data_IF_053918928685
#
_entry.id   IF_053918928685
#
_cell.length_a   1.000
_cell.length_b   1.000
_cell.length_c   1.000
_cell.angle_alpha   90.00
_cell.angle_beta   90.00
_cell.angle_gamma   90.00
#
_symmetry.space_group_name_H-M   'P 1'
#
loop_
_entity.id
_entity.type
_entity.pdbx_description
1 polymer ?
#
# COMPACT_ATOMS: atom_id res chain seq x y z
N UNK A 1 -18.92 30.81 17.44
CA UNK A 1 -19.55 32.25 18.06
C UNK A 1 -18.82 31.79 19.54
N UNK A 2 -18.81 32.88 20.13
CA UNK A 2 -18.55 32.83 21.58
C UNK A 2 -20.52 32.80 22.16
N UNK A 3 -20.05 31.96 23.44
CA UNK A 3 -21.59 31.84 23.89
C UNK A 3 -22.15 33.10 24.46
N UNK A 4 -21.30 34.25 24.61
CA UNK A 4 -21.69 35.74 25.27
C UNK A 4 -22.09 36.13 23.83
N UNK A 5 -21.92 36.29 22.87
CA UNK A 5 -21.88 36.58 21.66
C UNK A 5 -23.35 36.25 21.06
N UNK A 6 -24.06 34.49 21.21
CA UNK A 6 -25.01 33.84 20.89
C UNK A 6 -26.31 34.05 21.84
N UNK A 7 -25.51 34.64 23.73
CA UNK A 7 -26.66 35.40 24.29
C UNK A 7 -27.00 36.29 23.74
N UNK A 8 -26.23 37.34 23.78
CA UNK A 8 -26.61 38.70 23.08
C UNK A 8 -27.52 38.75 21.71
N UNK A 9 -26.98 38.27 21.01
CA UNK A 9 -27.29 38.25 19.49
C UNK A 9 -28.90 37.87 19.87
N UNK A 10 -29.41 36.63 20.48
CA UNK A 10 -30.77 35.69 20.26
C UNK A 10 -31.32 36.52 21.74
N UNK A 11 -30.97 37.35 22.59
CA UNK A 11 -32.01 38.02 23.56
C UNK A 11 -32.29 36.71 24.60
N UNK A 12 -31.19 35.72 25.01
CA UNK A 12 -31.42 34.50 25.71
C UNK A 12 -29.98 34.57 26.93
N UNK A 13 -30.48 33.74 27.91
CA UNK A 13 -29.19 33.61 28.91
C UNK A 13 -28.36 32.60 28.42
N UNK A 14 -27.13 32.73 29.17
CA UNK A 14 -26.68 31.49 29.05
C UNK A 14 -26.92 29.78 28.92
N UNK A 15 -27.33 29.93 30.08
CA UNK A 15 -28.00 28.43 30.15
C UNK A 15 -29.30 27.97 29.12
N UNK A 16 -29.92 29.22 28.60
CA UNK A 16 -30.70 28.71 27.56
C UNK A 16 -29.50 28.52 26.27
N UNK A 17 -28.75 28.78 25.86
CA UNK A 17 -27.45 28.95 24.68
C UNK A 17 -27.65 27.51 24.92
N UNK A 18 -27.05 27.11 26.21
CA UNK A 18 -26.56 25.51 26.38
C UNK A 18 -27.20 24.61 26.20
N UNK A 19 -28.90 24.84 26.90
CA UNK A 19 -29.75 24.05 26.11
C UNK A 19 -30.29 23.61 24.81
N UNK A 20 -30.46 24.72 23.66
CA UNK A 20 -30.13 24.96 22.61
C UNK A 20 -28.87 24.05 21.84
N UNK A 21 -27.86 23.91 22.37
CA UNK A 21 -26.94 23.25 21.53
C UNK A 21 -27.13 22.15 22.37
N UNK A 22 -27.36 21.69 23.46
CA UNK A 22 -27.57 20.12 23.40
C UNK A 22 -28.37 19.58 22.49
N UNK A 23 -29.99 20.29 22.41
CA UNK A 23 -31.30 20.04 21.61
C UNK A 23 -30.41 20.02 20.34
N UNK A 24 -29.92 20.91 19.78
CA UNK A 24 -29.34 20.61 18.78
C UNK A 24 -28.16 19.88 18.11
N UNK A 25 -27.57 18.92 18.89
CA UNK A 25 -27.03 18.05 19.03
C UNK A 25 -27.86 16.64 18.91
N UNK A 26 -28.64 16.87 19.88
CA UNK A 26 -29.50 15.60 19.82
C UNK A 26 -30.40 15.42 18.41
N UNK A 27 -30.94 16.41 18.42
CA UNK A 27 -31.39 16.64 16.50
C UNK A 27 -30.68 16.12 15.55
N UNK A 28 -29.20 16.94 15.66
CA UNK A 28 -28.41 16.20 14.61
C UNK A 28 -27.87 14.50 14.63
N UNK A 29 -27.66 13.80 16.01
CA UNK A 29 -27.39 12.80 15.81
C UNK A 29 -28.54 12.07 15.47
N UNK A 30 -30.17 12.26 15.67
CA UNK A 30 -31.47 11.37 15.00
C UNK A 30 -31.42 11.40 13.62
N UNK A 31 -31.48 13.03 13.09
CA UNK A 31 -31.39 13.54 11.69
C UNK A 31 -30.32 12.89 11.11
N UNK A 32 -29.33 13.18 10.90
CA UNK A 32 -28.01 13.01 10.28
C UNK A 32 -27.82 11.22 9.80
N UNK A 33 -28.18 10.55 11.28
CA UNK A 33 -28.43 9.06 11.44
C UNK A 33 -29.39 8.33 10.37
N UNK A 34 -30.19 8.72 10.25
CA UNK A 34 -31.38 8.64 9.53
C UNK A 34 -31.45 8.70 8.09
N UNK A 35 -30.55 9.33 7.38
CA UNK A 35 -29.72 9.75 6.26
C UNK A 35 -28.52 9.26 6.16
N UNK A 36 -28.51 8.75 6.14
CA UNK A 36 -26.95 8.48 6.45
C UNK A 36 -25.37 9.19 6.34
N UNK A 37 -25.82 10.57 6.77
CA UNK A 37 -25.00 11.54 6.70
C UNK A 37 -23.95 11.89 7.67
N UNK A 38 -23.12 12.51 7.31
CA UNK A 38 -21.85 12.57 8.34
C UNK A 38 -22.39 13.35 9.86
N UNK A 39 -22.84 12.73 11.05
CA UNK A 39 -23.45 13.24 12.49
C UNK A 39 -22.48 14.67 12.51
N UNK A 40 -23.67 15.80 12.64
CA UNK A 40 -23.03 17.01 12.56
C UNK A 40 -22.79 17.29 14.06
N UNK A 41 -21.73 17.71 14.61
CA UNK A 41 -22.09 18.20 16.22
C UNK A 41 -21.21 20.12 17.01
N UNK A 42 -21.94 19.87 17.32
CA UNK A 42 -21.37 21.67 18.09
C UNK A 42 -20.65 21.65 18.71
N UNK A 43 -18.93 21.75 19.12
CA UNK A 43 -18.56 21.40 19.97
C UNK A 43 -18.06 22.86 20.68
N UNK A 44 -17.50 23.07 21.76
CA UNK A 44 -16.46 24.03 22.17
C UNK A 44 -15.37 24.09 21.91
N UNK A 45 -14.76 25.14 21.36
CA UNK A 45 -12.63 25.53 21.37
C UNK A 45 -12.37 26.11 22.15
N UNK A 46 -11.68 25.63 23.09
CA UNK A 46 -11.03 26.28 24.23
C UNK A 46 -10.08 27.16 23.65
N UNK A 47 -9.33 27.04 22.50
CA UNK A 47 -8.53 27.77 21.93
C UNK A 47 -8.70 29.13 21.53
N UNK A 48 -9.75 29.06 20.94
CA UNK A 48 -10.14 30.23 20.34
C UNK A 48 -11.83 30.77 21.39
N UNK A 49 -12.07 30.08 21.96
CA UNK A 49 -13.12 30.37 23.51
C UNK A 49 -14.18 30.34 22.76
N UNK A 50 -14.92 29.45 21.45
CA UNK A 50 -15.90 29.70 20.38
C UNK A 50 -16.62 28.32 20.33
N UNK A 51 -18.02 28.03 19.80
CA UNK A 51 -18.79 26.95 19.57
C UNK A 51 -18.67 26.70 18.08
N UNK A 52 -18.13 25.65 17.63
CA UNK A 52 -17.56 25.44 15.95
C UNK A 52 -18.96 24.41 15.81
N UNK A 53 -19.53 24.17 14.74
CA UNK A 53 -20.15 23.25 13.73
C UNK A 53 -19.06 21.87 13.73
N UNK A 54 -18.82 20.98 13.77
CA UNK A 54 -17.68 19.85 13.37
C UNK A 54 -18.85 18.87 13.07
N UNK A 55 -17.96 18.18 12.01
CA UNK A 55 -18.86 17.12 11.74
C UNK A 55 -18.00 15.70 12.12
N UNK A 56 -19.12 14.70 12.90
CA UNK A 56 -18.37 13.72 13.73
C UNK A 56 -17.66 12.98 12.66
N UNK A 57 -17.45 12.92 11.19
CA UNK A 57 -16.73 12.04 10.45
C UNK A 57 -16.09 12.88 9.74
N UNK A 58 -15.85 14.31 9.88
CA UNK A 58 -14.48 15.31 9.26
C UNK A 58 -13.46 14.74 10.11
N UNK A 59 -13.21 14.62 11.11
CA UNK A 59 -12.29 14.23 12.36
C UNK A 59 -11.24 12.98 11.47
N UNK A 60 -10.63 13.70 10.46
CA UNK A 60 -10.00 12.50 10.54
C UNK A 60 -9.01 12.67 11.58
N UNK A 61 -8.44 11.57 12.47
CA UNK A 61 -8.17 11.25 13.44
C UNK A 61 -6.71 10.98 13.36
N UNK A 62 -5.98 11.54 11.93
CA UNK A 62 -4.55 11.60 11.74
C UNK A 62 -4.38 12.67 12.01
N UNK A 63 -3.03 12.65 13.06
CA UNK A 63 -2.44 13.44 13.95
C UNK A 63 -1.56 14.33 12.63
N UNK A 64 -0.74 15.82 12.74
CA UNK A 64 0.28 16.49 12.07
C UNK A 64 1.64 15.08 11.69
N UNK A 65 1.87 13.92 12.70
CA UNK A 65 2.86 13.25 12.39
C UNK A 65 2.26 11.79 11.61
N UNK A 66 1.36 11.68 11.64
CA UNK A 66 0.77 10.62 10.95
C UNK A 66 0.84 11.21 8.76
N UNK A 67 0.17 12.65 8.89
CA UNK A 67 0.43 12.55 7.45
C UNK A 67 1.32 12.85 7.05
N UNK A 68 2.70 13.57 7.83
CA UNK A 68 4.05 13.83 7.91
C UNK A 68 4.44 12.15 7.17
N UNK A 69 4.37 11.51 7.66
CA UNK A 69 4.90 9.72 7.37
C UNK A 69 3.80 9.43 6.61
N UNK A 70 2.78 9.53 6.14
CA UNK A 70 2.06 9.17 4.76
C UNK A 70 2.62 10.08 3.56
N UNK A 71 2.85 11.26 3.96
CA UNK A 71 3.26 12.13 2.70
C UNK A 71 4.61 11.51 2.24
N UNK A 72 5.57 11.47 3.18
CA UNK A 72 7.41 10.42 2.61
C UNK A 72 6.88 9.52 2.50
N UNK A 73 6.15 8.68 2.56
CA UNK A 73 5.74 7.52 2.27
C UNK A 73 4.95 7.34 0.83
N UNK A 74 4.48 8.36 0.49
CA UNK A 74 3.75 8.45 -0.82
C UNK A 74 5.05 8.94 -2.06
N UNK A 75 5.72 10.37 -1.33
CA UNK A 75 6.98 10.39 -2.15
C UNK A 75 8.16 9.45 -2.49
N UNK A 76 8.77 8.66 -1.38
CA UNK A 76 9.67 7.37 -1.50
C UNK A 76 8.57 6.30 -2.59
N UNK A 77 7.94 6.15 -2.21
CA UNK A 77 7.26 5.12 -3.09
C UNK A 77 6.86 5.64 -4.72
N UNK A 78 7.15 6.87 -5.20
CA UNK A 78 7.15 7.12 -6.38
C UNK A 78 6.39 6.46 -7.54
N UNK A 79 4.79 5.41 -7.10
CA UNK A 79 4.02 4.90 -7.30
C UNK A 79 3.05 6.13 -8.65
N UNK A 80 2.87 7.02 -7.83
CA UNK A 80 2.34 7.89 -9.02
C UNK A 80 2.56 8.93 -9.47
N UNK A 81 2.04 9.34 -10.17
CA UNK A 81 2.38 10.61 -11.45
C UNK A 81 2.96 11.66 -10.72
N UNK A 82 3.49 12.44 -11.11
CA UNK A 82 4.07 13.67 -10.46
C UNK A 82 2.02 14.93 -10.30
N UNK A 83 1.92 14.52 -10.78
CA UNK A 83 -0.31 15.78 -10.85
C UNK A 83 -0.60 14.41 -9.96
N UNK A 84 -0.72 13.12 -10.05
CA UNK A 84 -1.33 12.31 -8.33
C UNK A 84 -1.27 12.93 -7.60
N UNK A 85 0.38 12.54 -7.15
CA UNK A 85 1.18 12.53 -6.15
C UNK A 85 1.08 13.94 -5.64
N UNK A 86 1.11 14.94 -6.29
CA UNK A 86 0.76 16.53 -6.23
C UNK A 86 -0.56 16.77 -5.01
N UNK A 87 -1.88 16.20 -6.36
CA UNK A 87 -3.09 16.87 -5.87
C UNK A 87 -3.33 15.25 -4.60
N UNK A 88 -2.65 14.28 -4.23
CA UNK A 88 -2.94 13.69 -3.43
C UNK A 88 -2.37 14.41 -1.74
N UNK A 89 -0.80 14.99 -1.87
CA UNK A 89 -0.47 15.86 -0.80
C UNK A 89 -0.85 16.71 -0.24
N UNK A 90 -1.46 17.74 -0.84
CA UNK A 90 -2.06 19.00 -1.41
C UNK A 90 -3.55 18.71 -0.58
N UNK A 91 -4.03 17.78 -1.05
CA UNK A 91 -5.25 16.82 -0.11
C UNK A 91 -5.35 16.46 1.24
N UNK A 92 -4.22 16.12 1.11
CA UNK A 92 -3.77 15.38 2.51
C UNK A 92 -3.44 16.76 3.97
N UNK A 93 -2.83 17.18 3.33
CA UNK A 93 -2.36 19.01 4.11
C UNK A 93 -2.84 20.04 4.14
N UNK A 94 -4.03 20.01 3.16
CA UNK A 94 -5.12 21.17 3.16
C UNK A 94 -6.15 21.02 4.84
N UNK A 95 -5.69 20.10 5.31
CA UNK A 95 -6.86 19.84 7.14
C UNK A 95 -5.88 20.30 8.04
N UNK A 96 -4.60 20.79 7.62
CA UNK A 96 -3.68 21.64 9.01
C UNK A 96 -3.84 22.42 9.16
N UNK A 97 -3.72 22.69 10.56
CA UNK A 97 -3.54 24.11 11.35
C UNK A 97 -2.38 24.91 11.06
N UNK A 98 -1.14 24.33 10.98
CA UNK A 98 0.38 24.88 10.39
C UNK A 98 0.57 24.53 9.02
N UNK A 99 0.06 24.71 8.15
CA UNK A 99 0.05 24.72 6.56
C UNK A 99 2.26 24.35 6.18
N UNK A 100 2.22 25.89 6.69
CA UNK A 100 3.79 26.31 6.59
C UNK A 100 4.81 25.25 6.75
N UNK A 101 4.82 24.86 8.11
CA UNK A 101 5.61 23.90 8.72
C UNK A 101 5.82 22.33 7.77
N UNK A 102 4.29 22.36 7.25
CA UNK A 102 4.13 20.50 6.50
C UNK A 102 4.86 21.32 5.25
N UNK A 103 4.18 22.47 4.59
CA UNK A 103 4.84 22.58 3.35
C UNK A 103 6.71 22.81 3.07
N UNK A 104 6.97 23.36 4.37
CA UNK A 104 8.47 23.87 4.16
C UNK A 104 9.20 21.81 4.41
N UNK A 105 8.80 21.06 5.27
CA UNK A 105 9.33 19.59 5.45
C UNK A 105 8.77 18.69 4.14
N UNK A 106 8.08 19.58 3.10
CA UNK A 106 8.00 18.15 1.56
C UNK A 106 8.72 18.80 0.35
N UNK A 107 8.45 20.44 0.61
CA UNK A 107 8.89 21.45 -0.61
C UNK A 107 9.94 20.84 -1.59
N UNK A 108 11.01 20.08 -0.65
CA UNK A 108 12.58 19.87 -1.39
C UNK A 108 12.24 18.40 -2.35
N UNK A 109 11.50 17.89 -1.64
CA UNK A 109 11.07 16.29 -1.78
C UNK A 109 9.94 16.04 -2.99
N UNK A 110 9.21 17.18 -3.02
CA UNK A 110 7.87 17.38 -3.87
C UNK A 110 8.28 17.94 -4.97
N UNK A 111 9.57 18.71 -5.30
CA UNK A 111 10.31 19.37 -6.40
C UNK A 111 11.08 18.47 -7.13
N UNK A 112 12.28 17.59 -6.28
CA UNK A 112 12.87 16.92 -6.65
C UNK A 112 12.32 15.50 -7.37
N UNK A 113 10.68 15.18 -7.06
CA UNK A 113 10.03 14.05 -7.29
C UNK A 113 10.38 13.78 -8.88
N UNK A 114 10.34 12.55 -9.09
CA UNK A 114 10.71 11.51 -10.14
C UNK A 114 9.81 10.40 -10.16
N UNK A 115 8.78 10.86 -11.27
CA UNK A 115 7.64 9.45 -11.25
C UNK A 115 8.37 8.69 -11.93
N UNK A 116 8.15 7.37 -12.06
CA UNK A 116 8.31 6.26 -12.78
C UNK A 116 8.22 5.97 -13.84
N UNK A 117 9.13 6.40 -14.97
CA UNK A 117 9.01 5.90 -16.77
C UNK A 117 7.90 5.82 -17.34
N UNK A 118 7.40 4.34 -16.56
CA UNK A 118 6.04 3.74 -17.06
C UNK A 118 4.59 4.52 -16.82
N UNK A 119 4.48 5.41 -16.31
CA UNK A 119 3.86 6.30 -15.74
C UNK A 119 2.87 6.86 -16.75
N UNK A 120 4.05 7.17 -17.57
CA UNK A 120 3.71 8.09 -18.71
C UNK A 120 2.55 7.50 -19.37
N UNK A 121 2.57 6.10 -19.86
CA UNK A 121 2.10 5.79 -20.97
C UNK A 121 1.17 5.20 -20.47
N UNK A 122 0.38 5.46 -19.45
CA UNK A 122 -1.02 4.68 -18.68
C UNK A 122 -2.25 5.54 -19.45
N UNK A 123 -2.54 4.64 -21.06
CA UNK A 123 -3.25 5.09 -21.69
C UNK A 123 -5.20 4.99 -21.23
N UNK A 124 -5.63 4.83 -19.79
CA UNK A 124 -6.71 4.04 -19.81
C UNK A 124 -7.54 5.05 -18.93
N UNK A 125 -6.63 6.70 -19.05
CA UNK A 125 -7.33 7.96 -19.18
C UNK A 125 -8.07 8.44 -17.58
N UNK A 126 -7.27 7.41 -16.85
CA UNK A 126 -8.27 7.36 -15.42
C UNK A 126 -6.73 7.54 -14.61
N UNK A 127 -6.76 7.80 -13.46
CA UNK A 127 -5.69 8.34 -12.16
C UNK A 127 -5.36 6.80 -12.12
N UNK A 128 -3.96 6.56 -11.32
CA UNK A 128 -4.22 5.17 -10.66
C UNK A 128 -4.63 4.82 -9.67
N UNK A 129 -5.25 5.96 -8.30
CA UNK A 129 -6.05 6.01 -7.60
C UNK A 129 -7.38 5.47 -8.03
N UNK A 130 -8.19 5.41 -8.81
CA UNK A 130 -9.49 5.87 -9.67
C UNK A 130 -9.33 4.16 -9.98
N UNK A 131 -7.88 3.62 -10.33
CA UNK A 131 -8.04 2.96 -10.83
C UNK A 131 -8.11 0.96 -10.16
N UNK A 132 -6.95 1.35 -8.96
CA UNK A 132 -6.91 0.90 -7.83
C UNK A 132 -8.48 0.77 -7.06
N UNK A 133 -8.87 1.68 -7.33
CA UNK A 133 -10.17 1.42 -6.60
C UNK A 133 -11.78 0.46 -7.42
N UNK A 134 -11.16 1.12 -8.34
CA UNK A 134 -11.83 -0.20 -9.69
C UNK A 134 -11.80 -1.40 -9.59
N UNK A 135 -10.55 -2.05 -9.39
CA UNK A 135 -9.83 -3.41 -9.16
C UNK A 135 -10.05 -4.00 -7.95
N UNK A 136 -10.22 -2.72 -6.97
CA UNK A 136 -10.57 -3.37 -5.84
C UNK A 136 -12.28 -3.82 -5.49
N UNK A 137 -13.04 -2.98 -6.07
CA UNK A 137 -14.53 -3.05 -6.27
C UNK A 137 -14.83 -4.99 -6.76
N UNK A 138 -13.85 -4.92 -8.04
CA UNK A 138 -14.10 -5.78 -8.67
C UNK A 138 -13.29 -7.33 -7.91
N UNK A 139 -12.45 -7.06 -7.45
CA UNK A 139 -11.82 -8.21 -6.44
C UNK A 139 -13.26 -8.02 -5.36
N UNK A 140 -13.52 -7.28 -4.48
CA UNK A 140 -14.75 -7.18 -3.64
C UNK A 140 -16.17 -8.61 -3.91
N UNK A 141 -16.45 -8.11 -5.39
CA UNK A 141 -17.80 -8.34 -6.30
C UNK A 141 -17.18 -9.81 -7.06
N UNK A 142 -15.87 -10.36 -6.66
CA UNK A 142 -15.84 -11.60 -7.63
C UNK A 142 -16.36 -11.12 -8.91
N UNK A 143 -15.91 -9.98 -9.43
CA UNK A 143 -16.26 -10.06 -10.97
C UNK A 143 -14.83 -9.96 -11.57
N UNK A 144 -15.23 -10.97 -13.30
CA UNK A 144 -14.73 -11.22 -14.14
C UNK A 144 -13.73 -9.85 -14.95
N UNK A 145 -12.56 -9.63 -14.91
CA UNK A 145 -11.76 -7.86 -15.06
C UNK A 145 -11.64 -8.80 -16.54
N UNK A 146 -11.76 -8.31 -18.38
CA UNK A 146 -11.19 -8.58 -19.78
C UNK A 146 -10.07 -7.29 -19.45
N UNK A 147 -9.32 -7.26 -19.78
CA UNK A 147 -7.94 -6.31 -20.00
C UNK A 147 -6.56 -6.80 -21.38
N UNK A 148 -6.25 -5.34 -21.83
CA UNK A 148 -5.32 -5.89 -22.94
C UNK A 148 -4.13 -5.27 -21.49
N UNK A 149 -3.22 -5.96 -21.46
CA UNK A 149 -1.94 -6.41 -20.71
C UNK A 149 -0.63 -5.90 -21.59
N UNK A 150 0.32 -5.57 -21.62
CA UNK A 150 1.97 -5.28 -21.90
C UNK A 150 2.51 -5.96 -21.42
N UNK A 151 2.84 -6.76 -21.99
CA UNK A 151 4.42 -7.86 -20.98
C UNK A 151 5.37 -6.87 -20.80
N UNK A 152 6.09 -7.57 -20.03
CA UNK A 152 7.75 -7.29 -19.80
C UNK A 152 8.61 -7.18 -20.92
N UNK A 153 8.36 -8.01 -22.54
CA UNK A 153 8.81 -8.17 -23.81
C UNK A 153 8.11 -7.33 -24.68
N UNK A 154 6.98 -6.49 -23.95
CA UNK A 154 6.34 -5.52 -24.88
C UNK A 154 5.46 -6.02 -25.85
N UNK A 155 5.36 -7.12 -25.81
CA UNK A 155 3.86 -7.67 -26.46
C UNK A 155 2.70 -7.44 -25.30
N UNK A 156 1.43 -7.36 -26.32
CA UNK A 156 0.36 -6.87 -25.86
C UNK A 156 -0.72 -7.76 -26.61
N UNK A 157 -1.35 -8.53 -24.86
CA UNK A 157 -2.14 -9.96 -25.03
C UNK A 157 -3.91 -9.25 -24.19
N UNK A 158 -4.85 -9.97 -24.85
CA UNK A 158 -5.86 -9.89 -24.34
C UNK A 158 -6.27 -11.03 -22.94
N UNK A 159 -6.44 -10.46 -21.94
CA UNK A 159 -6.96 -11.48 -20.76
C UNK A 159 -7.74 -11.53 -19.89
N UNK A 160 -8.22 -12.15 -19.29
CA UNK A 160 -9.32 -12.55 -18.92
C UNK A 160 -9.43 -13.05 -17.28
N UNK A 161 -9.26 -11.93 -16.44
CA UNK A 161 -8.74 -12.25 -15.06
C UNK A 161 -9.95 -12.73 -13.81
N UNK A 162 -9.57 -13.19 -13.13
CA UNK A 162 -10.63 -13.35 -11.80
C UNK A 162 -9.55 -12.39 -10.49
N UNK A 163 -9.46 -11.37 -10.13
CA UNK A 163 -8.75 -10.46 -9.28
C UNK A 163 -9.17 -11.09 -7.96
N UNK A 164 -7.97 -11.47 -7.09
CA UNK A 164 -7.77 -11.63 -5.94
C UNK A 164 -7.39 -10.75 -4.54
N UNK A 165 -6.34 -9.91 -5.24
CA UNK A 165 -6.29 -9.12 -4.71
C UNK A 165 -5.32 -7.81 -5.30
N UNK A 166 -4.92 -6.81 -4.60
CA UNK A 166 -4.00 -5.61 -4.58
C UNK A 166 -3.02 -5.74 -3.79
N UNK A 167 -1.73 -5.45 -4.18
CA UNK A 167 -0.10 -5.71 -3.44
C UNK A 167 0.68 -4.63 -3.86
N UNK A 168 1.17 -3.98 -3.11
CA UNK A 168 1.93 -2.95 -3.42
C UNK A 168 3.12 -3.65 -3.20
N UNK A 169 4.39 -3.61 -3.92
CA UNK A 169 6.01 -3.74 -3.78
C UNK A 169 6.94 -3.22 -4.25
N UNK A 170 7.82 -2.56 -3.61
CA UNK A 170 8.76 -1.51 -4.08
C UNK A 170 8.02 -0.45 -4.82
N UNK A 171 7.91 -0.25 -6.16
CA UNK A 171 7.33 0.38 -6.39
C UNK A 171 6.01 0.40 -7.25
N UNK A 172 5.55 -0.46 -7.66
CA UNK A 172 4.55 -0.58 -8.35
C UNK A 172 3.39 -1.90 -7.28
N UNK A 173 2.13 -1.31 -7.80
CA UNK A 173 0.73 -1.95 -7.14
C UNK A 173 1.05 -3.29 -8.67
N UNK A 174 0.11 -4.39 -7.74
CA UNK A 174 0.32 -5.37 -8.73
C UNK A 174 -0.85 -6.24 -8.40
N UNK A 175 -2.02 -6.13 -9.28
CA UNK A 175 -2.85 -7.12 -9.22
C UNK A 175 -2.37 -8.79 -9.51
N UNK A 176 -2.91 -9.70 -8.10
CA UNK A 176 -2.89 -10.69 -8.12
C UNK A 176 -4.18 -11.72 -8.38
N UNK A 177 -3.92 -12.30 -9.61
CA UNK A 177 -5.27 -12.69 -10.47
C UNK A 177 -5.08 -14.50 -10.62
N UNK A 178 -5.81 -14.89 -10.93
CA UNK A 178 -5.86 -16.15 -11.70
C UNK A 178 -6.44 -15.92 -13.19
N UNK A 179 -5.99 -16.80 -14.30
CA UNK A 179 -6.39 -16.72 -15.45
C UNK A 179 -7.48 -17.45 -15.70
N UNK A 180 -8.86 -16.84 -16.09
CA UNK A 180 -10.27 -17.12 -16.01
C UNK A 180 -10.04 -18.50 -16.95
N UNK A 181 -9.39 -18.24 -18.13
CA UNK A 181 -9.61 -19.00 -19.13
C UNK A 181 -8.85 -20.32 -19.20
N UNK A 182 -7.75 -20.52 -18.58
CA UNK A 182 -6.79 -22.04 -18.53
C UNK A 182 -7.45 -23.14 -17.40
N UNK A 183 -8.37 -22.79 -16.24
CA UNK A 183 -8.41 -23.22 -16.04
C UNK A 183 -7.86 -23.82 -14.51
N UNK A 184 -6.93 -23.11 -14.48
CA UNK A 184 -5.73 -23.61 -13.77
C UNK A 184 -5.86 -22.75 -12.19
N UNK A 185 -5.21 -23.14 -11.02
CA UNK A 185 -5.26 -22.67 -9.55
C UNK A 185 -4.09 -21.37 -9.69
N UNK A 186 -3.38 -21.35 -10.73
CA UNK A 186 -2.14 -20.27 -10.57
C UNK A 186 -2.14 -18.94 -10.46
N UNK A 187 -1.99 -18.33 -9.61
CA UNK A 187 -1.82 -17.18 -8.88
C UNK A 187 -1.05 -15.94 -9.81
N UNK A 188 -0.79 -15.26 -10.54
CA UNK A 188 -0.28 -14.61 -11.81
C UNK A 188 -0.48 -13.08 -11.03
N UNK A 189 1.04 -12.57 -10.71
CA UNK A 189 1.12 -10.77 -10.49
C UNK A 189 1.45 -10.06 -12.01
N UNK A 190 -0.15 -9.05 -11.99
CA UNK A 190 0.21 -8.21 -13.05
C UNK A 190 0.37 -6.88 -12.67
N UNK A 191 1.48 -5.95 -12.86
CA UNK A 191 1.71 -4.36 -12.90
C UNK A 191 0.25 -4.03 -13.14
N UNK A 192 -0.11 -3.37 -12.36
CA UNK A 192 -1.35 -2.25 -12.45
C UNK A 192 -0.53 -1.34 -13.75
N UNK A 193 0.19 -0.52 -13.93
CA UNK A 193 0.37 0.09 -14.70
C UNK A 193 0.50 -0.40 -16.23
N UNK A 194 0.26 -1.36 -16.12
CA UNK A 194 0.67 -2.23 -17.64
C UNK A 194 -0.55 -2.50 -18.14
N UNK A 195 -1.54 -2.26 -17.29
CA UNK A 195 -2.45 -1.93 -18.41
C UNK A 195 -3.41 -0.99 -18.95
N UNK A 196 -3.16 -1.60 -20.44
CA UNK A 196 -3.76 -0.55 -21.46
C UNK A 196 -5.26 -0.33 -21.79
N UNK A 197 -6.03 -1.19 -21.15
CA UNK A 197 -7.66 -1.40 -21.55
C UNK A 197 -8.14 -2.01 -20.10
N UNK A 198 -9.40 -1.50 -19.81
CA UNK A 198 -9.85 -3.13 -18.91
C UNK A 198 -11.35 -2.59 -18.79
N UNK A 199 -12.18 -3.64 -18.93
CA UNK A 199 -13.53 -3.93 -18.22
C UNK A 199 -14.00 -4.82 -17.30
N UNK A 200 -14.56 -4.00 -16.34
CA UNK A 200 -15.31 -5.33 -15.48
C UNK A 200 -16.44 -5.60 -16.18
N UNK A 201 -16.62 -7.34 -16.16
CA UNK A 201 -17.96 -8.28 -16.95
C UNK A 201 -19.10 -8.18 -16.08
N UNK A 202 -19.72 -8.53 -15.84
CA UNK A 202 -20.88 -9.01 -15.39
C UNK A 202 -21.16 -10.30 -14.83
N UNK A 203 -20.04 -11.00 -15.40
CA UNK A 203 -19.60 -12.36 -14.92
C UNK A 203 -18.90 -12.42 -13.57
N UNK A 204 -19.13 -13.24 -12.76
CA UNK A 204 -18.86 -13.59 -11.25
C UNK A 204 -17.95 -15.22 -10.96
N UNK A 205 -17.20 -14.95 -10.35
CA UNK A 205 -16.35 -16.13 -10.00
C UNK A 205 -16.58 -16.87 -8.81
N UNK A 206 -16.33 -18.37 -8.30
CA UNK A 206 -16.13 -18.49 -6.69
C UNK A 206 -15.15 -18.96 -6.44
N UNK A 207 -14.95 -18.68 -5.33
CA UNK A 207 -13.53 -19.08 -4.46
C UNK A 207 -14.02 -19.57 -3.21
N UNK A 208 -13.24 -21.33 -3.08
CA UNK A 208 -13.87 -21.35 -1.86
C UNK A 208 -12.82 -20.65 -0.86
N UNK A 209 -13.79 -21.06 0.19
CA UNK A 209 -12.96 -20.09 1.36
C UNK A 209 -10.98 -20.68 1.82
N UNK A 210 -11.39 -21.73 1.55
CA UNK A 210 -9.77 -22.64 1.91
C UNK A 210 -8.62 -22.06 0.72
N UNK A 211 -9.29 -21.53 -0.24
CA UNK A 211 -8.44 -21.03 -1.49
C UNK A 211 -8.47 -19.54 -1.41
N UNK A 212 -9.14 -18.80 -0.55
CA UNK A 212 -8.60 -17.58 -0.75
C UNK A 212 -7.54 -17.14 -0.32
N UNK A 213 -7.31 -16.40 -1.51
CA UNK A 213 -5.84 -15.56 -1.07
C UNK A 213 -5.71 -15.16 -0.06
N UNK A 214 -4.45 -15.19 0.61
CA UNK A 214 -4.28 -14.56 1.88
C UNK A 214 -3.08 -13.73 1.83
N UNK A 215 -3.01 -12.37 1.27
CA UNK A 215 -2.38 -11.60 1.06
C UNK A 215 -0.83 -11.21 2.07
N UNK A 216 -1.62 -11.18 3.00
CA UNK A 216 -0.46 -11.13 4.45
C UNK A 216 0.56 -12.43 4.68
N UNK A 217 -0.21 -13.40 4.46
CA UNK A 217 0.96 -14.71 4.10
C UNK A 217 1.60 -14.05 3.22
N UNK A 218 1.00 -14.15 1.88
CA UNK A 218 1.51 -14.24 0.81
C UNK A 218 3.17 -12.89 0.90
N UNK A 219 3.19 -11.83 1.21
CA UNK A 219 3.86 -10.95 1.56
C UNK A 219 4.50 -10.82 2.47
N UNK A 220 4.73 -12.04 3.17
CA UNK A 220 5.64 -12.11 3.97
C UNK A 220 6.98 -13.07 3.58
N UNK A 221 6.39 -13.79 2.64
CA UNK A 221 7.24 -14.80 1.58
C UNK A 221 8.07 -14.34 0.26
N UNK A 222 7.23 -13.27 -0.13
CA UNK A 222 7.80 -13.04 -1.91
C UNK A 222 8.46 -11.76 -1.61
N UNK A 223 9.99 -12.12 -2.80
CA UNK A 223 10.56 -11.51 -3.03
C UNK A 223 10.75 -10.34 -4.17
N UNK A 224 10.51 -9.08 -4.63
CA UNK A 224 10.79 -8.31 -5.84
C UNK A 224 9.72 -8.79 -6.95
N UNK A 225 8.42 -9.25 -6.38
CA UNK A 225 7.38 -9.96 -6.85
C UNK A 225 8.04 -10.96 -7.61
N UNK A 226 8.51 -11.64 -7.39
CA UNK A 226 9.39 -12.69 -8.53
C UNK A 226 8.82 -14.40 -7.75
N UNK A 227 7.94 -15.32 -7.97
CA UNK A 227 7.38 -16.00 -7.61
C UNK A 227 8.39 -17.14 -7.02
N UNK A 228 8.14 -17.59 -8.25
CA UNK A 228 9.34 -19.09 -8.21
C UNK A 228 8.24 -20.24 -7.23
N UNK A 229 8.90 -21.03 -6.63
CA UNK A 229 8.71 -22.71 -5.95
C UNK A 229 8.81 -21.82 -4.27
N UNK A 230 7.54 -22.41 -3.58
CA UNK A 230 7.90 -21.59 -2.01
C UNK A 230 8.99 -22.86 -1.41
N UNK A 231 9.68 -22.58 -0.61
CA UNK A 231 10.78 -23.20 -0.26
C UNK A 231 11.52 -22.68 1.07
N UNK A 232 11.58 -23.68 1.94
CA UNK A 232 12.51 -23.40 3.11
C UNK A 232 13.62 -23.17 2.86
N UNK A 233 14.20 -22.14 3.24
CA UNK A 233 15.97 -21.91 3.33
C UNK A 233 16.53 -22.00 5.07
N UNK A 234 17.97 -22.46 4.67
CA UNK A 234 18.73 -22.09 5.94
C UNK A 234 19.64 -21.51 5.15
N UNK A 235 20.73 -20.42 6.10
CA UNK A 235 21.65 -19.89 5.59
C UNK A 235 22.39 -19.47 6.46
N UNK A 236 23.53 -18.92 6.89
CA UNK A 236 24.83 -18.31 7.77
C UNK A 236 24.89 -17.05 7.53
N UNK A 237 24.57 -15.90 8.23
CA UNK A 237 24.89 -14.53 7.82
C UNK A 237 25.75 -13.88 8.67
N UNK A 238 26.78 -13.07 8.72
CA UNK A 238 27.52 -12.26 9.39
C UNK A 238 27.82 -11.19 8.60
N UNK A 239 26.70 -10.07 8.07
CA UNK A 239 26.71 -8.80 8.28
C UNK A 239 26.60 -7.41 8.96
N UNK A 240 26.54 -6.56 9.15
CA UNK A 240 26.53 -5.17 9.55
C UNK A 240 25.12 -5.72 10.04
N UNK A 241 23.96 -5.78 9.72
CA UNK A 241 22.71 -5.92 10.71
C UNK A 241 21.86 -7.33 10.28
N UNK A 242 21.95 -7.98 11.86
CA UNK A 242 20.99 -9.53 11.49
C UNK A 242 19.63 -8.63 11.14
N UNK A 243 19.45 -7.57 12.51
CA UNK A 243 18.24 -7.02 12.17
C UNK A 243 17.05 -6.47 11.24
N UNK A 244 17.83 -6.38 9.83
CA UNK A 244 17.39 -6.27 8.24
C UNK A 244 16.92 -7.27 7.92
N UNK A 245 17.66 -8.28 7.88
CA UNK A 245 18.05 -9.91 7.43
C UNK A 245 16.35 -10.31 8.02
N UNK A 246 16.27 -9.86 9.58
CA UNK A 246 14.79 -10.18 9.81
C UNK A 246 13.54 -9.45 9.21
N UNK A 247 13.82 -8.40 9.20
CA UNK A 247 12.43 -7.10 8.83
C UNK A 247 12.16 -7.28 7.35
N UNK A 248 13.49 -8.03 6.99
CA UNK A 248 13.33 -8.35 4.75
C UNK A 248 12.33 -9.63 4.62
N UNK A 249 12.85 -10.64 5.17
CA UNK A 249 12.23 -11.96 5.77
C UNK A 249 11.52 -12.29 7.00
N UNK A 250 10.10 -12.01 6.87
CA UNK A 250 9.23 -11.83 8.00
C UNK A 250 9.37 -13.35 8.37
N UNK A 251 9.79 -14.37 7.72
CA UNK A 251 9.32 -15.48 8.24
C UNK A 251 10.81 -16.66 9.12
N UNK A 252 11.79 -15.50 8.90
CA UNK A 252 13.32 -15.81 9.49
C UNK A 252 13.13 -16.14 10.78
N UNK A 253 13.96 -16.76 11.28
CA UNK A 253 14.44 -17.03 12.64
C UNK A 253 15.72 -17.61 12.95
N UNK A 254 16.38 -17.15 13.88
CA UNK A 254 17.59 -17.55 14.07
C UNK A 254 17.29 -18.63 15.23
N UNK A 255 17.96 -19.76 14.50
CA UNK A 255 18.21 -21.30 14.80
C UNK A 255 19.49 -21.92 15.63
N UNK A 256 20.08 -21.02 15.40
CA UNK A 256 22.02 -20.85 16.19
C UNK A 256 22.77 -19.95 15.72
N UNK A 257 23.85 -19.90 16.11
CA UNK A 257 25.52 -19.70 15.47
C UNK A 257 26.58 -20.43 14.98
N UNK A 258 27.24 -20.09 14.51
CA UNK A 258 28.49 -20.98 14.13
C UNK A 258 30.04 -20.14 14.09
N UNK A 259 30.41 -19.62 15.30
CA UNK A 259 31.04 -18.44 15.63
C UNK A 259 30.45 -17.38 16.20
N UNK A 260 30.39 -16.22 15.01
CA UNK A 260 30.14 -14.81 14.23
C UNK A 260 28.87 -14.71 13.91
N UNK A 261 28.79 -16.11 13.31
CA UNK A 261 27.95 -16.38 11.90
C UNK A 261 26.74 -16.50 12.44
N UNK A 262 25.42 -16.28 12.04
CA UNK A 262 23.78 -16.43 12.56
C UNK A 262 23.48 -17.31 11.64
N UNK A 263 23.01 -18.42 12.04
CA UNK A 263 22.21 -19.55 11.47
C UNK A 263 21.14 -19.11 11.56
N UNK A 264 20.28 -18.74 10.31
CA UNK A 264 18.76 -18.04 10.15
C UNK A 264 18.39 -19.41 9.43
N UNK A 265 17.33 -19.47 9.21
CA UNK A 265 15.88 -19.99 8.37
C UNK A 265 14.79 -19.48 8.29
N UNK A 266 14.14 -19.44 7.20
CA UNK A 266 12.96 -19.27 6.54
C UNK A 266 12.32 -19.82 5.64
N UNK A 267 11.18 -19.33 5.18
CA UNK A 267 9.61 -19.81 4.25
C UNK A 267 9.87 -18.74 3.26
N UNK A 268 10.18 -18.69 1.68
CA UNK A 268 10.52 -17.92 0.74
C UNK A 268 10.39 -18.76 -0.46
N UNK A 269 9.65 -17.57 -1.27
CA UNK A 269 9.77 -17.45 -2.55
C UNK A 269 10.71 -17.76 -3.34
N UNK A 270 11.61 -18.67 -3.76
CA UNK A 270 12.60 -19.00 -4.36
C UNK A 270 13.13 -18.42 -5.40
N UNK A 271 12.70 -17.44 -6.66
CA UNK A 271 12.85 -16.48 -7.57
C UNK A 271 13.88 -15.54 -6.68
N UNK A 272 12.82 -14.34 -6.25
CA UNK A 272 12.59 -13.50 -5.53
C UNK A 272 13.71 -13.04 -4.33
N UNK A 273 13.91 -14.44 -3.61
CA UNK A 273 14.89 -14.38 -2.42
C UNK A 273 16.14 -15.06 -3.09
N UNK A 274 16.83 -15.33 -3.85
CA UNK A 274 17.41 -15.71 -4.44
C UNK A 274 17.98 -14.30 -5.35
N UNK A 275 17.79 -13.41 -5.43
CA UNK A 275 17.77 -11.84 -6.12
C UNK A 275 18.33 -11.41 -4.72
N UNK A 276 17.89 -11.90 -3.71
CA UNK A 276 18.12 -10.62 -2.32
C UNK A 276 19.54 -11.17 -1.54
N UNK A 277 19.33 -12.96 -2.09
CA UNK A 277 20.69 -13.58 -1.07
C UNK A 277 21.83 -12.89 -1.73
N UNK A 278 21.78 -13.10 -3.20
CA UNK A 278 23.21 -12.84 -3.82
C UNK A 278 23.10 -11.26 -3.83
N UNK A 279 22.26 -9.77 -2.96
CA UNK A 279 22.65 -8.77 -2.72
C UNK A 279 23.59 -8.45 -1.39
N UNK A 280 23.63 -9.56 -1.05
CA UNK A 280 24.32 -10.01 0.58
C UNK A 280 25.51 -9.77 0.26
N UNK A 281 26.22 -10.21 -0.95
CA UNK A 281 27.45 -10.43 -1.29
C UNK A 281 28.39 -11.71 -0.16
N UNK A 282 29.35 -11.34 0.41
CA UNK A 282 30.24 -12.47 0.91
C UNK A 282 29.76 -12.90 2.30
N UNK A 283 28.77 -11.79 2.71
CA UNK A 283 28.26 -12.12 3.89
C UNK A 283 27.01 -12.41 4.35
N UNK A 284 27.04 -13.61 3.02
CA UNK A 284 26.01 -14.77 3.31
C UNK A 284 26.37 -15.82 2.66
N UNK A 285 25.81 -17.00 3.33
CA UNK A 285 26.18 -18.47 3.00
C UNK A 285 24.52 -19.43 2.81
N UNK A 286 24.24 -19.93 1.90
CA UNK A 286 23.55 -20.53 1.75
C UNK A 286 23.98 -22.38 1.71
N UNK A 287 22.63 -22.57 3.20
CA UNK A 287 23.18 -23.76 3.47
C UNK A 287 22.23 -24.88 2.96
N UNK A 288 20.86 -24.77 3.06
CA UNK A 288 19.81 -25.55 2.34
C UNK A 288 18.61 -25.02 1.79
N UNK A 289 17.99 -25.51 0.52
CA UNK A 289 18.19 -26.65 0.22
C UNK A 289 19.83 -26.73 -0.71
N UNK A 290 20.08 -27.66 -0.69
CA UNK A 290 21.28 -27.56 -1.99
C UNK A 290 21.07 -27.52 -3.28
N UNK A 291 19.23 -27.83 -3.60
CA UNK A 291 19.24 -27.10 -4.76
C UNK A 291 19.42 -25.79 -5.06
N UNK A 292 19.36 -24.68 -3.99
CA UNK A 292 19.17 -23.26 -3.67
C UNK A 292 20.44 -23.07 -3.92
N UNK A 293 21.46 -23.49 -2.84
CA UNK A 293 22.88 -23.44 -2.87
C UNK A 293 23.77 -23.61 -3.87
N UNK A 294 23.32 -24.99 -4.95
CA UNK A 294 23.78 -25.22 -6.54
C UNK A 294 23.73 -23.96 -7.57
N UNK A 295 22.11 -23.33 -7.59
CA UNK A 295 22.18 -22.03 -8.10
C UNK A 295 22.64 -21.20 -7.57
N UNK A 296 22.80 -20.50 -6.51
CA UNK A 296 23.82 -19.54 -5.91
C UNK A 296 25.47 -19.89 -6.50
N UNK A 297 25.78 -20.81 -6.41
CA UNK A 297 27.03 -21.10 -6.91
C UNK A 297 27.51 -20.84 -8.37
N UNK A 298 26.23 -21.21 -9.10
CA UNK A 298 26.30 -21.40 -10.57
C UNK A 298 26.18 -19.60 -11.02
N UNK A 299 25.41 -19.37 -10.11
CA UNK A 299 25.04 -17.03 -10.62
C UNK A 299 26.47 -16.91 -10.08
N UNK A 300 27.13 -17.23 -9.05
CA UNK A 300 28.39 -16.22 -8.82
C UNK A 300 29.50 -16.72 -9.58
N UNK A 301 29.67 -17.96 -10.05
CA UNK A 301 30.67 -18.67 -10.47
C UNK A 301 30.02 -17.66 -12.89
N UNK A 302 29.23 -17.09 -12.61
CA UNK A 302 29.12 -16.45 -14.02
C UNK A 302 29.08 -15.19 -13.54
N UNK A 303 28.80 -14.71 -12.05
CA UNK A 303 29.38 -13.41 -12.35
C UNK A 303 30.94 -12.97 -12.01
N UNK A 304 31.47 -14.13 -11.92
CA UNK A 304 32.85 -14.13 -11.47
C UNK A 304 33.51 -13.87 -12.90
N UNK A 305 32.94 -14.86 -13.27
CA UNK A 305 33.73 -14.61 -15.17
C UNK A 305 33.20 -13.61 -15.76
N UNK A 306 32.40 -12.59 -15.21
CA UNK A 306 32.02 -11.19 -16.14
C UNK A 306 33.06 -10.68 -15.86
N UNK A 307 33.76 -10.22 -14.89
CA UNK A 307 35.42 -9.33 -14.44
C UNK A 307 36.27 -9.79 -14.45
N UNK A 308 36.32 -10.84 -15.22
CA UNK A 308 37.92 -11.65 -15.52
C UNK A 308 38.03 -12.27 -16.34
N UNK A 309 37.10 -11.87 -17.98
CA UNK A 309 37.01 -11.73 -18.98
C UNK A 309 37.68 -10.73 -19.69
#
# INVERSE_FOLDING_TARGET
MSKKKISYEYGVDLRTVQRYIKELNDFFEEHDKNKNEPIRKIKYNPQRSVYELVNRNSESNLSDGDILAICKIILESRAFSKSEMERIINTLTAKFNNDKLMKDALINEEFNYEELKHNKNNKCGKTLSNFLWEINKSVSKRKIIEAVYTRKDNQTRSVRLKPLAIVFNEYYFYLMAQNADNGDDYIYSFRVDRFKEYKVTNEEFKIDYKDKFKEGEFRKKIHFMYKGELTHIQFKFWGDSLEAVLDRIPTAEIIGWDGDKAIIEGEVYSKGAIMWLLSQMEFLEVIRPESLRKTMKEKIEKMYKLYNE
#
